data_IF_035487571957
#
_entry.id   IF_035487571957
#
_cell.length_a   1.000
_cell.length_b   1.000
_cell.length_c   1.000
_cell.angle_alpha   90.00
_cell.angle_beta   90.00
_cell.angle_gamma   90.00
#
_symmetry.space_group_name_H-M   'P 1'
#
loop_
_entity.id
_entity.type
_entity.pdbx_description
1 polymer ?
#
# COMPACT_ATOMS: atom_id res chain seq x y z
N UNK A 1 10.07 6.62 16.17
CA UNK A 1 8.46 6.35 16.41
C UNK A 1 8.14 7.25 15.12
N UNK A 2 8.08 6.74 13.87
CA UNK A 2 7.81 7.51 12.89
C UNK A 2 5.88 8.31 13.49
N UNK A 3 5.85 9.13 12.75
CA UNK A 3 4.26 9.81 13.12
C UNK A 3 3.06 8.71 12.52
N UNK A 4 2.35 7.87 13.82
CA UNK A 4 1.72 7.24 12.86
C UNK A 4 -0.02 7.48 12.20
N UNK A 5 -0.06 7.84 10.76
CA UNK A 5 -0.81 8.31 9.90
C UNK A 5 -1.96 7.68 10.42
N UNK A 6 -3.18 8.48 11.15
CA UNK A 6 -4.38 8.09 11.54
C UNK A 6 -5.62 7.95 10.80
N UNK A 7 -6.23 6.83 11.04
CA UNK A 7 -7.19 6.50 9.27
C UNK A 7 -7.97 7.39 9.02
N UNK A 8 -8.24 8.31 9.79
CA UNK A 8 -9.15 9.75 9.44
C UNK A 8 -8.31 10.65 8.45
N UNK A 9 -7.20 10.48 8.51
CA UNK A 9 -6.43 11.75 8.04
C UNK A 9 -6.04 12.22 6.21
N UNK A 10 -6.74 10.44 5.58
CA UNK A 10 -6.47 10.38 4.29
C UNK A 10 -7.68 10.17 3.24
N UNK A 11 -7.96 11.51 2.45
CA UNK A 11 -8.48 11.64 1.24
C UNK A 11 -8.47 10.37 0.86
N UNK A 12 -9.75 9.00 0.31
CA UNK A 12 -10.09 8.28 -0.26
C UNK A 12 -9.68 8.03 -1.75
N UNK A 13 -9.95 9.16 -2.17
CA UNK A 13 -9.74 9.68 -3.70
C UNK A 13 -8.48 9.82 -3.75
N UNK A 14 -7.63 10.46 -2.86
CA UNK A 14 -6.48 10.37 -3.08
C UNK A 14 -5.54 8.79 -3.08
N UNK A 15 -5.92 8.50 -1.97
CA UNK A 15 -5.31 7.29 -1.78
C UNK A 15 -5.42 6.09 -2.99
N UNK A 16 -6.37 6.00 -3.43
CA UNK A 16 -6.97 5.06 -4.61
C UNK A 16 -6.32 5.45 -6.12
N UNK A 17 -6.46 6.60 -6.23
CA UNK A 17 -5.55 7.53 -7.16
C UNK A 17 -4.08 7.12 -7.32
N UNK A 18 -2.95 7.01 -6.24
CA UNK A 18 -2.06 6.36 -5.97
C UNK A 18 -1.96 5.03 -5.88
N UNK A 19 -2.54 4.42 -5.37
CA UNK A 19 -2.86 2.67 -5.66
C UNK A 19 -3.29 2.76 -6.82
N UNK A 20 -3.75 3.44 -7.82
CA UNK A 20 -3.52 2.69 -9.48
C UNK A 20 -2.54 3.83 -9.47
N UNK A 21 -1.69 4.57 -9.57
CA UNK A 21 -0.63 4.94 -9.87
C UNK A 21 0.40 3.69 -9.74
N UNK A 22 0.71 2.98 -8.70
CA UNK A 22 1.32 2.03 -8.64
C UNK A 22 1.20 0.84 -9.15
N UNK A 23 -0.13 0.62 -9.74
CA UNK A 23 -0.78 -0.49 -10.42
C UNK A 23 -0.33 -0.53 -11.67
N UNK A 24 -0.32 0.49 -12.15
CA UNK A 24 0.05 1.13 -13.59
C UNK A 24 1.71 1.38 -14.05
N UNK A 25 2.57 1.31 -12.38
CA UNK A 25 3.95 1.65 -12.72
C UNK A 25 4.83 0.75 -12.29
N UNK A 26 3.80 -0.98 -11.80
CA UNK A 26 4.35 -2.14 -11.09
C UNK A 26 5.17 -3.24 -12.57
N UNK A 27 5.91 -2.45 -13.61
CA UNK A 27 6.05 -3.38 -14.08
C UNK A 27 7.60 -3.67 -14.15
N UNK A 28 7.88 -5.06 -14.50
CA UNK A 28 9.18 -5.36 -14.52
C UNK A 28 9.36 -6.26 -12.96
N UNK A 29 8.25 -7.38 -12.40
CA UNK A 29 8.98 -8.16 -11.44
C UNK A 29 8.71 -8.10 -10.22
N UNK A 30 8.78 -8.90 -9.23
CA UNK A 30 8.91 -8.44 -7.89
C UNK A 30 9.33 -7.25 -6.91
N UNK A 31 10.72 -7.30 -7.42
CA UNK A 31 11.64 -5.98 -7.34
C UNK A 31 10.82 -4.76 -7.44
N UNK A 32 10.56 -4.31 -8.84
CA UNK A 32 9.74 -3.21 -9.35
C UNK A 32 8.50 -2.60 -8.49
N UNK A 33 7.44 -3.54 -8.12
CA UNK A 33 6.65 -3.91 -7.13
C UNK A 33 6.95 -2.96 -5.80
N UNK A 34 7.93 -3.29 -5.34
CA UNK A 34 8.19 -2.81 -4.23
C UNK A 34 8.93 -1.65 -3.96
N UNK A 35 9.95 -1.30 -5.22
CA UNK A 35 10.45 0.09 -5.44
C UNK A 35 9.22 1.04 -5.69
N UNK A 36 8.19 0.80 -6.71
CA UNK A 36 6.74 1.64 -7.09
C UNK A 36 6.14 1.85 -5.39
N UNK A 37 5.94 0.93 -4.44
CA UNK A 37 5.19 1.31 -3.62
C UNK A 37 5.85 1.86 -2.31
N UNK A 38 7.24 1.67 -2.08
CA UNK A 38 8.37 2.09 -1.38
C UNK A 38 8.55 4.13 -1.81
N UNK A 39 8.56 4.11 -3.01
CA UNK A 39 8.79 5.46 -3.83
C UNK A 39 7.15 6.26 -3.26
N UNK A 40 5.78 5.76 -4.07
CA UNK A 40 4.66 6.66 -4.15
C UNK A 40 4.22 6.48 -2.59
N UNK A 41 4.39 5.25 -1.70
CA UNK A 41 3.33 5.22 -0.57
C UNK A 41 4.03 5.80 0.53
N UNK A 42 5.49 5.14 0.73
CA UNK A 42 6.13 5.88 1.77
C UNK A 42 6.87 7.32 1.25
N UNK A 43 7.87 6.72 0.82
CA UNK A 43 8.88 8.44 0.34
C UNK A 43 7.70 9.57 -0.12
N UNK A 44 7.24 9.50 -1.25
CA UNK A 44 6.40 10.55 -1.59
C UNK A 44 4.88 11.19 -0.63
N UNK A 45 4.32 9.95 -0.44
CA UNK A 45 3.16 9.83 0.32
C UNK A 45 2.81 9.82 2.31
N UNK A 46 4.37 9.50 2.15
CA UNK A 46 3.97 9.23 3.68
C UNK A 46 2.81 8.25 4.51
N UNK A 47 1.95 7.39 3.59
CA UNK A 47 0.67 6.90 4.47
C UNK A 47 1.20 6.23 5.16
N UNK A 48 2.48 5.20 5.54
CA UNK A 48 3.36 4.50 6.44
C UNK A 48 4.63 4.20 6.59
N UNK A 49 5.37 4.07 7.32
CA UNK A 49 6.86 3.90 7.05
C UNK A 49 7.42 3.01 5.97
N UNK A 50 8.57 3.20 6.24
CA UNK A 50 9.43 1.64 5.19
C UNK A 50 9.35 0.29 6.48
N UNK A 51 9.62 0.28 7.65
CA UNK A 51 9.35 -0.35 8.40
C UNK A 51 7.97 -1.70 8.29
N UNK A 52 6.99 -0.57 8.16
CA UNK A 52 5.19 -1.05 8.26
C UNK A 52 5.29 -1.67 6.99
N UNK A 53 5.78 -0.93 5.74
CA UNK A 53 5.39 -1.53 4.16
C UNK A 53 6.66 -2.90 3.86
N UNK A 54 7.07 -2.98 4.85
CA UNK A 54 8.27 -4.28 4.96
C UNK A 54 7.59 -5.54 5.61
N UNK A 55 7.20 -5.36 6.75
CA UNK A 55 6.12 -6.00 7.72
C UNK A 55 5.01 -6.52 6.56
N UNK A 56 4.33 -5.48 6.06
CA UNK A 56 3.05 -5.90 5.47
C UNK A 56 3.42 -7.23 4.44
N UNK A 57 4.74 -6.35 3.57
CA UNK A 57 5.13 -7.02 2.17
C UNK A 57 5.80 -9.25 2.54
N UNK A 58 6.66 -8.62 3.82
CA UNK A 58 6.77 -10.57 4.75
C UNK A 58 5.68 -11.31 5.16
N UNK A 59 4.55 -10.62 5.72
CA UNK A 59 3.49 -11.26 6.12
C UNK A 59 2.35 -12.01 4.35
N UNK A 60 2.58 -10.78 3.91
CA UNK A 60 2.07 -11.20 2.28
C UNK A 60 2.51 -11.87 1.55
N UNK A 61 4.10 -11.74 1.44
CA UNK A 61 4.69 -13.52 0.89
C UNK A 61 4.62 -14.80 1.51
N UNK A 62 4.00 -14.77 2.47
CA UNK A 62 4.10 -15.89 3.28
C UNK A 62 2.71 -16.63 3.07
N UNK A 63 1.46 -15.81 2.59
CA UNK A 63 0.22 -16.17 2.20
C UNK A 63 0.24 -16.60 0.90
N UNK A 64 -0.94 -17.67 0.99
CA UNK A 64 -1.15 -17.69 -0.84
C UNK A 64 -2.01 -17.09 -1.85
N UNK A 65 -1.55 -16.50 -2.63
CA UNK A 65 -1.95 -15.42 -3.21
C UNK A 65 -0.88 -14.14 -4.45
N UNK A 66 -1.92 -13.15 -4.75
CA UNK A 66 -0.84 -12.35 -5.18
C UNK A 66 -0.42 -11.26 -4.00
N UNK A 67 0.94 -11.32 -4.03
CA UNK A 67 1.35 -10.93 -2.50
C UNK A 67 1.51 -9.48 -2.75
N UNK A 68 1.85 -8.99 -4.25
CA UNK A 68 1.34 -7.01 -4.27
C UNK A 68 -0.14 -6.58 -3.69
N UNK A 69 -0.71 -7.41 -4.40
CA UNK A 69 -2.59 -7.10 -3.92
C UNK A 69 -3.07 -7.20 -2.76
N UNK A 70 -2.39 -8.29 -2.24
CA UNK A 70 -2.24 -8.21 -0.76
C UNK A 70 -1.47 -7.28 -0.06
N UNK A 71 -0.41 -6.45 -0.48
CA UNK A 71 0.35 -5.89 0.61
C UNK A 71 -0.66 -4.49 0.13
N UNK A 72 -0.91 -4.26 -0.67
CA UNK A 72 -1.79 -2.34 -0.94
C UNK A 72 -2.93 -2.53 -0.51
N UNK A 73 -3.51 -3.77 -0.90
CA UNK A 73 -5.06 -3.48 0.13
C UNK A 73 -4.79 -3.92 1.77
N UNK A 74 -3.93 -4.68 2.30
CA UNK A 74 -3.48 -4.35 3.92
C UNK A 74 -3.21 -2.83 4.05
N UNK A 75 -1.99 -2.29 3.28
CA UNK A 75 -1.62 -0.62 3.14
C UNK A 75 -2.73 0.09 3.24
N UNK A 76 -4.26 0.10 2.59
CA UNK A 76 -5.37 0.23 2.32
C UNK A 76 -6.53 0.10 3.94
N UNK A 77 -5.76 -1.14 3.90
CA UNK A 77 -6.49 -1.34 5.61
C UNK A 77 -6.35 -0.83 7.03
N UNK A 78 -4.61 -0.25 6.98
CA UNK A 78 -4.07 0.12 7.85
C UNK A 78 -4.54 1.48 7.65
N UNK A 79 -4.55 2.04 6.48
CA UNK A 79 -4.41 3.67 6.24
C UNK A 79 -5.90 4.44 6.17
N UNK A 80 -7.15 3.78 6.24
CA UNK A 80 -8.25 4.03 6.10
C UNK A 80 -9.56 2.89 6.29
N UNK A 81 -9.13 1.91 7.17
CA UNK A 81 -9.84 0.95 7.43
C UNK A 81 -10.96 0.16 6.48
N UNK A 82 -11.09 -1.03 6.80
CA UNK A 82 -11.69 -2.09 6.45
C UNK A 82 -12.66 -1.45 4.55
N UNK A 83 -12.99 -0.44 4.67
CA UNK A 83 -14.01 0.56 3.67
C UNK A 83 -12.54 0.43 2.96
N UNK A 84 -11.94 1.21 3.09
CA UNK A 84 -10.52 1.62 2.31
C UNK A 84 -9.94 0.42 1.65
N UNK A 85 -9.87 -0.65 2.58
CA UNK A 85 -9.43 -1.59 1.86
C UNK A 85 -10.05 -2.48 0.65
N UNK A 86 -11.56 -2.47 0.91
CA UNK A 86 -12.60 -3.17 -0.17
C UNK A 86 -12.29 -2.11 -1.39
N UNK A 87 -12.56 -0.90 -1.43
CA UNK A 87 -12.08 -0.52 -2.31
C UNK A 87 -10.57 -0.61 -2.92
N UNK A 88 -9.63 -0.37 -2.15
CA UNK A 88 -8.67 -1.07 -2.87
C UNK A 88 -8.82 -2.00 -3.45
N UNK A 89 -9.52 -3.16 -3.81
CA UNK A 89 -9.21 -4.02 -4.06
C UNK A 89 -9.67 -4.00 -5.62
N UNK A 90 -10.76 -2.69 -5.99
CA UNK A 90 -11.15 -2.37 -7.23
C UNK A 90 -10.23 -1.95 -8.40
N UNK A 91 -9.13 -1.58 -7.48
CA UNK A 91 -7.98 -0.79 -8.71
C UNK A 91 -6.91 -1.84 -9.25
#
# INVERSE_FOLDING_TARGET
MPEEVRPSDVSTAAFLKDVFLCSIGAYGGPESHIGVFMNQLVAKKKYLSEEDLIELLALCTMLPGPSSTQTIVSVGYRVGGPRLALLTMLV
#
